data_IF_968648439397
#
_entry.id   IF_968648439397
#
_cell.length_a   1.000
_cell.length_b   1.000
_cell.length_c   1.000
_cell.angle_alpha   90.00
_cell.angle_beta   90.00
_cell.angle_gamma   90.00
#
_symmetry.space_group_name_H-M   'P 1'
#
loop_
_entity.id
_entity.type
_entity.pdbx_description
1 polymer ?
#
# COMPACT_ATOMS: atom_id res chain seq x y z
N UNK A 1 3.63 -40.59 -6.56
CA UNK A 1 2.77 -39.03 -6.46
C UNK A 1 2.93 -38.53 -5.43
N UNK A 2 3.95 -37.24 -5.88
CA UNK A 2 4.18 -36.73 -4.92
C UNK A 2 3.35 -35.52 -4.15
N UNK A 3 3.05 -35.87 -2.93
CA UNK A 3 2.38 -35.04 -1.90
C UNK A 3 3.29 -33.48 -1.93
N UNK A 4 2.49 -32.25 -2.79
CA UNK A 4 3.09 -31.13 -2.09
C UNK A 4 2.43 -30.52 -0.95
N UNK A 5 3.21 -30.89 0.33
CA UNK A 5 2.95 -29.81 1.53
C UNK A 5 3.23 -28.88 0.66
N UNK A 6 1.51 -27.53 0.73
CA UNK A 6 1.56 -26.16 0.61
C UNK A 6 1.80 -25.93 2.13
N UNK A 7 2.66 -25.32 3.08
CA UNK A 7 2.97 -24.66 4.48
C UNK A 7 2.36 -23.31 4.24
N UNK A 8 1.22 -23.17 5.16
CA UNK A 8 0.68 -21.93 5.23
C UNK A 8 1.13 -21.24 6.21
N UNK A 9 2.26 -20.51 6.21
CA UNK A 9 2.64 -19.86 7.49
C UNK A 9 2.34 -18.31 7.52
N UNK A 10 1.07 -18.44 8.17
CA UNK A 10 0.49 -16.91 8.78
C UNK A 10 0.98 -16.57 9.39
N UNK A 11 1.64 -15.36 8.62
CA UNK A 11 2.53 -14.66 9.55
C UNK A 11 1.87 -13.61 10.46
N UNK A 12 1.20 -13.98 11.66
CA UNK A 12 0.52 -12.82 12.44
C UNK A 12 1.31 -11.93 13.13
N UNK A 13 1.78 -10.85 12.89
CA UNK A 13 2.48 -9.67 13.00
C UNK A 13 1.24 -9.20 13.98
N UNK A 14 1.81 -9.42 15.23
CA UNK A 14 0.59 -8.46 16.43
C UNK A 14 1.63 -7.15 16.78
N UNK A 15 1.14 -6.17 15.70
CA UNK A 15 1.48 -4.27 15.70
C UNK A 15 0.56 -3.79 16.89
N UNK A 16 1.20 -4.36 18.12
CA UNK A 16 0.83 -3.96 19.92
C UNK A 16 1.78 -2.14 19.47
N UNK A 17 1.58 -1.26 19.95
CA UNK A 17 1.51 0.17 20.23
C UNK A 17 1.87 0.90 18.84
N UNK A 18 1.15 2.02 18.76
CA UNK A 18 0.71 3.11 19.86
C UNK A 18 0.10 3.94 18.75
N UNK A 19 -0.96 4.21 19.90
CA UNK A 19 -2.31 5.03 19.67
C UNK A 19 -1.38 6.47 19.83
N UNK A 20 -0.77 6.78 18.85
CA UNK A 20 -0.17 8.73 19.36
C UNK A 20 -1.18 9.47 19.06
N UNK A 21 -1.56 10.00 20.59
CA UNK A 21 -2.32 11.54 20.70
C UNK A 21 -2.18 12.24 19.58
N UNK A 22 -2.32 12.09 18.37
CA UNK A 22 -2.45 13.41 17.81
C UNK A 22 -3.79 13.98 17.74
N UNK A 23 -3.66 14.66 18.21
CA UNK A 23 -4.96 15.79 18.57
C UNK A 23 -5.99 15.81 17.58
N UNK A 24 -7.35 16.16 18.22
CA UNK A 24 -8.81 16.34 17.19
C UNK A 24 -8.77 17.77 16.12
N UNK A 25 -8.73 16.79 14.84
CA UNK A 25 -8.48 17.73 13.97
C UNK A 25 -9.37 16.90 12.71
N UNK A 26 -10.56 16.86 13.20
CA UNK A 26 -11.22 16.84 11.65
C UNK A 26 -11.54 15.58 10.45
N UNK A 27 -11.24 13.70 10.35
CA UNK A 27 -11.22 12.77 9.48
C UNK A 27 -11.34 11.74 9.77
N UNK A 28 -12.23 11.29 9.19
CA UNK A 28 -11.89 9.91 9.42
C UNK A 28 -11.16 8.84 8.69
N UNK A 29 -9.58 8.77 9.71
CA UNK A 29 -8.85 8.26 8.70
C UNK A 29 -8.07 7.05 9.27
N UNK A 30 -7.80 6.15 8.42
CA UNK A 30 -7.16 4.70 8.35
C UNK A 30 -6.13 5.08 8.00
N UNK A 31 -5.05 3.58 8.53
CA UNK A 31 -3.84 3.41 7.63
C UNK A 31 -3.72 2.62 6.53
N UNK A 32 -2.31 2.74 5.92
CA UNK A 32 -2.20 2.05 4.53
C UNK A 32 -0.71 1.05 5.03
N UNK A 33 -0.76 -0.06 5.18
CA UNK A 33 0.49 -0.67 4.84
C UNK A 33 0.58 -1.76 3.95
N UNK A 34 1.45 -1.29 2.40
CA UNK A 34 1.57 -1.71 1.59
C UNK A 34 3.04 -2.37 1.25
N UNK A 35 2.93 -3.83 0.67
CA UNK A 35 4.17 -4.15 0.12
C UNK A 35 4.24 -4.83 -1.22
N UNK A 36 5.28 -4.35 -1.80
CA UNK A 36 5.44 -4.54 -3.36
C UNK A 36 6.21 -5.62 -3.29
N UNK A 37 5.97 -6.23 -4.59
CA UNK A 37 6.86 -7.76 -4.77
C UNK A 37 6.53 -8.03 -6.61
N UNK A 38 7.54 -8.93 -6.84
CA UNK A 38 7.37 -9.38 -8.27
C UNK A 38 6.51 -9.84 -8.47
N UNK A 39 5.38 -9.93 -9.46
CA UNK A 39 4.55 -11.28 -10.02
C UNK A 39 5.59 -12.40 -10.24
N UNK A 40 4.89 -13.83 -9.93
CA UNK A 40 5.52 -14.93 -10.03
C UNK A 40 6.77 -15.55 -8.98
N UNK A 41 7.72 -14.42 -8.62
CA UNK A 41 8.64 -14.83 -7.75
C UNK A 41 9.15 -14.54 -6.57
N UNK A 42 7.75 -13.30 -5.87
CA UNK A 42 7.57 -12.52 -4.49
C UNK A 42 8.59 -11.79 -4.21
N UNK A 43 9.67 -11.25 -4.91
CA UNK A 43 10.79 -10.92 -4.44
C UNK A 43 10.46 -9.27 -4.13
N UNK A 44 10.68 -8.71 -3.26
CA UNK A 44 10.55 -7.11 -3.13
C UNK A 44 11.35 -5.94 -4.15
N UNK A 45 10.31 -5.17 -4.48
CA UNK A 45 10.85 -4.30 -5.38
C UNK A 45 11.56 -3.33 -4.17
N UNK A 46 12.62 -3.14 -4.32
CA UNK A 46 12.94 -1.72 -3.53
C UNK A 46 13.00 -0.23 -4.33
N UNK A 47 13.01 0.39 -3.90
CA UNK A 47 13.02 2.27 -4.03
C UNK A 47 11.45 2.47 -5.31
N UNK A 48 10.69 1.67 -4.62
CA UNK A 48 9.17 1.83 -5.67
C UNK A 48 8.64 3.15 -5.13
N UNK A 49 8.10 4.08 -5.66
CA UNK A 49 7.28 5.29 -5.78
C UNK A 49 5.83 5.20 -5.79
N UNK A 50 4.91 5.03 -4.92
CA UNK A 50 3.64 5.10 -5.23
C UNK A 50 2.83 6.43 -5.51
N UNK A 51 2.12 6.63 -5.91
CA UNK A 51 0.89 7.82 -6.72
C UNK A 51 -0.26 7.39 -5.74
N UNK A 52 -0.76 7.59 -5.32
CA UNK A 52 -2.38 7.59 -4.17
C UNK A 52 -3.20 8.67 -4.80
N UNK A 53 -4.58 8.44 -4.91
CA UNK A 53 -5.22 9.34 -5.18
C UNK A 53 -6.71 8.89 -5.20
N UNK A 54 -7.66 9.66 -4.34
CA UNK A 54 -8.72 9.59 -3.92
C UNK A 54 -9.73 9.14 -5.32
N UNK A 55 -10.77 7.92 -5.26
CA UNK A 55 -11.47 7.85 -6.69
C UNK A 55 -12.52 8.75 -6.69
N UNK A 56 -13.00 9.01 -5.85
CA UNK A 56 -13.73 10.09 -5.82
C UNK A 56 -12.88 11.68 -5.88
N UNK A 57 -12.42 12.05 -6.88
CA UNK A 57 -11.53 13.25 -6.80
C UNK A 57 -12.33 14.28 -5.98
N UNK A 58 -11.90 14.72 -4.98
CA UNK A 58 -12.85 15.82 -3.97
C UNK A 58 -11.18 17.10 -4.58
N UNK A 59 -11.93 18.10 -4.89
CA UNK A 59 -11.02 19.29 -5.67
C UNK A 59 -9.78 19.89 -3.94
N UNK A 60 -10.40 19.60 -2.86
CA UNK A 60 -9.61 19.28 -1.83
C UNK A 60 -8.85 18.65 -1.11
N UNK A 61 -8.99 17.56 -1.95
CA UNK A 61 -7.76 16.05 -1.74
C UNK A 61 -6.83 15.96 -2.89
N UNK A 62 -5.52 16.56 -2.56
CA UNK A 62 -4.52 15.60 -3.62
C UNK A 62 -4.08 14.76 -3.84
N UNK A 63 -3.55 14.08 -5.34
CA UNK A 63 -2.93 12.86 -5.28
C UNK A 63 -1.86 13.28 -3.90
N UNK A 64 -1.62 11.61 -3.53
CA UNK A 64 0.30 11.81 -2.62
C UNK A 64 0.84 10.83 -2.94
N UNK A 65 1.88 11.45 -3.26
CA UNK A 65 2.87 10.50 -3.52
C UNK A 65 3.90 10.25 -2.56
N UNK A 66 4.40 9.20 -2.43
CA UNK A 66 4.94 8.33 -1.33
C UNK A 66 6.46 7.39 -1.99
N UNK A 67 7.44 7.31 -0.74
CA UNK A 67 8.74 6.54 -1.09
C UNK A 67 8.17 5.63 -0.03
N UNK A 68 8.35 4.16 -0.82
CA UNK A 68 8.83 3.06 -0.48
C UNK A 68 10.71 3.54 0.88
N UNK A 69 9.98 2.45 2.12
CA UNK A 69 11.49 2.45 2.58
C UNK A 69 12.48 1.65 2.16
N UNK A 70 12.87 1.94 1.36
CA UNK A 70 14.09 1.06 0.22
C UNK A 70 13.71 -0.31 -0.22
N UNK A 71 13.01 -0.89 0.69
CA UNK A 71 12.54 -2.59 0.64
C UNK A 71 11.05 -3.09 -0.22
N UNK A 72 10.83 -2.02 -0.36
CA UNK A 72 9.50 -2.12 -1.21
C UNK A 72 8.05 -2.52 -0.44
N UNK A 73 8.17 -1.72 0.67
CA UNK A 73 7.58 -1.55 1.82
C UNK A 73 7.17 0.23 1.91
N UNK A 74 5.40 0.13 1.93
CA UNK A 74 5.05 1.71 2.11
C UNK A 74 4.44 1.74 3.49
N UNK A 75 4.12 2.89 4.16
CA UNK A 75 3.57 2.91 5.31
C UNK A 75 3.14 4.20 5.28
N UNK A 76 1.26 4.84 5.48
CA UNK A 76 1.25 6.03 5.41
C UNK A 76 -0.10 6.17 6.27
N UNK A 77 -0.68 7.16 6.82
CA UNK A 77 -2.06 7.50 7.18
C UNK A 77 -3.15 8.40 5.51
N UNK A 78 -4.41 7.90 5.60
CA UNK A 78 -5.05 8.74 4.75
C UNK A 78 -6.27 8.61 4.93
N UNK A 79 -7.06 9.73 4.89
CA UNK A 79 -8.54 9.81 4.66
C UNK A 79 -9.59 8.47 4.43
N UNK A 80 -10.39 7.75 4.99
CA UNK A 80 -11.45 6.86 5.03
C UNK A 80 -11.71 7.05 3.38
N UNK A 81 -11.82 6.01 2.78
CA UNK A 81 -12.38 5.94 1.22
C UNK A 81 -11.80 5.43 0.20
N UNK A 82 -12.18 5.18 -1.10
CA UNK A 82 -11.27 4.55 -2.28
C UNK A 82 -10.60 5.12 -2.87
N UNK A 83 -9.32 4.80 -3.25
CA UNK A 83 -7.96 5.08 -3.70
C UNK A 83 -7.91 4.35 -4.81
N UNK A 84 -7.38 5.34 -5.73
CA UNK A 84 -6.91 4.54 -6.79
C UNK A 84 -5.35 4.48 -6.71
N UNK A 85 -4.17 3.46 -7.42
CA UNK A 85 -2.69 3.41 -6.88
C UNK A 85 -1.94 3.18 -8.07
N UNK A 86 -0.43 4.19 -8.10
CA UNK A 86 -0.15 3.92 -8.97
C UNK A 86 1.33 3.41 -8.88
N UNK A 87 2.59 2.73 -9.25
CA UNK A 87 3.28 2.59 -8.96
C UNK A 87 4.02 3.17 -9.49
N UNK A 88 5.75 2.86 -9.27
CA UNK A 88 6.90 3.57 -10.03
C UNK A 88 8.21 3.12 -9.66
N UNK A 89 9.14 3.17 -10.10
CA UNK A 89 10.66 3.10 -10.03
C UNK A 89 11.48 3.98 -9.22
N UNK A 90 10.76 5.29 -10.09
CA UNK A 90 11.39 6.50 -10.10
C UNK A 90 10.13 7.54 -9.95
N UNK A 91 10.46 8.79 -9.45
CA UNK A 91 9.45 9.91 -9.49
C UNK A 91 9.16 10.23 -11.23
N UNK A 92 9.92 10.32 -11.52
CA UNK A 92 9.64 10.75 -13.22
C UNK A 92 9.66 9.62 -14.24
N UNK A 93 9.45 8.49 -13.46
CA UNK A 93 9.23 6.97 -14.51
C UNK A 93 7.90 6.81 -15.29
N UNK A 94 8.06 5.58 -15.68
CA UNK A 94 6.32 5.73 -16.10
C UNK A 94 6.00 4.65 -15.20
N UNK A 95 4.57 5.22 -14.85
CA UNK A 95 4.05 4.13 -13.41
C UNK A 95 2.57 3.44 -14.11
N UNK A 96 2.72 2.12 -13.51
CA UNK A 96 1.99 1.19 -13.44
C UNK A 96 0.89 1.51 -12.67
N UNK A 97 -0.90 1.51 -13.48
CA UNK A 97 -1.49 1.98 -12.96
C UNK A 97 -2.34 0.25 -12.18
N UNK A 98 -2.59 -0.09 -10.90
CA UNK A 98 -3.10 -0.88 -10.60
C UNK A 98 -4.18 -0.92 -10.58
N UNK A 99 -5.07 -1.99 -11.04
CA UNK A 99 -6.26 -2.42 -11.56
C UNK A 99 -7.46 -2.47 -10.78
N UNK A 100 -6.98 -2.29 -9.54
CA UNK A 100 -8.05 -2.45 -8.41
C UNK A 100 -8.10 -1.16 -7.29
N UNK A 101 -8.78 -0.35 -6.48
CA UNK A 101 -9.07 0.13 -5.67
C UNK A 101 -8.64 -0.13 -4.24
N UNK A 102 -8.17 0.69 -3.52
CA UNK A 102 -7.46 0.37 -2.01
C UNK A 102 -8.74 1.09 -1.47
N UNK A 103 -9.57 0.36 -0.07
CA UNK A 103 -10.17 1.18 0.78
C UNK A 103 -9.83 1.32 2.12
N UNK A 104 -9.65 2.16 2.38
CA UNK A 104 -9.08 2.57 4.02
C UNK A 104 -10.09 3.28 4.76
N UNK A 105 -10.41 2.16 5.50
CA UNK A 105 -11.64 2.42 6.80
C UNK A 105 -10.54 3.22 8.27
N UNK A 106 -11.44 3.71 8.81
CA UNK A 106 -10.96 4.57 9.78
C UNK A 106 -10.78 3.65 10.86
N UNK A 107 -9.89 4.32 11.48
CA UNK A 107 -9.42 3.37 13.21
C UNK A 107 -8.83 2.06 12.48
N UNK A 108 -8.59 1.46 11.30
CA UNK A 108 -8.00 0.55 10.96
C UNK A 108 -6.85 0.54 9.96
N UNK A 109 -6.14 -0.56 10.34
CA UNK A 109 -5.36 -0.51 9.19
C UNK A 109 -5.04 -1.79 8.35
N UNK A 110 -5.60 -1.11 6.73
CA UNK A 110 -5.30 -1.72 5.63
C UNK A 110 -4.02 -2.03 5.16
N UNK A 111 -3.94 -3.66 5.11
CA UNK A 111 -2.52 -4.43 4.26
C UNK A 111 -3.19 -4.58 3.04
N UNK A 112 -1.95 -4.83 2.26
CA UNK A 112 -2.18 -4.68 0.39
C UNK A 112 -0.85 -5.05 0.22
N UNK A 113 -0.88 -6.33 -0.76
CA UNK A 113 0.06 -6.81 -1.10
C UNK A 113 -0.07 -6.11 -2.71
N UNK A 114 0.52 -5.56 -3.39
CA UNK A 114 0.93 -5.18 -4.68
C UNK A 114 2.04 -6.25 -5.13
N UNK A 115 1.48 -7.18 -6.65
CA UNK A 115 2.24 -7.95 -7.32
C UNK A 115 2.03 -7.49 -8.74
N UNK A 116 3.66 -7.08 -8.86
CA UNK A 116 3.72 -6.47 -10.22
C UNK A 116 4.53 -7.48 -11.84
N UNK A 117 3.99 -7.08 -12.59
CA UNK A 117 4.02 -7.91 -13.30
C UNK A 117 5.47 -7.72 -13.99
N UNK A 118 5.86 -8.70 -14.38
CA UNK A 118 7.31 -9.12 -14.99
C UNK A 118 8.13 -7.76 -16.12
N UNK A 119 9.31 -6.89 -16.02
CA UNK A 119 9.16 -5.82 -16.43
C UNK A 119 9.10 -4.02 -16.30
N UNK A 120 8.66 -4.10 -14.85
CA UNK A 120 8.99 -3.65 -14.31
C UNK A 120 10.01 -3.11 -13.42
#
# INVERSE_FOLDING_TARGET
MIKRLILFITLTMLLMGMTSCFGEGGGNSGNLAATIVREGTGDLIPGVVMIIGRQLKSPTVPDQMVFGDGMGKIQMTLLEGKYNVQLGTSVNGPFYTWPQTVQITAGYTTVVLFELPAGF
#
